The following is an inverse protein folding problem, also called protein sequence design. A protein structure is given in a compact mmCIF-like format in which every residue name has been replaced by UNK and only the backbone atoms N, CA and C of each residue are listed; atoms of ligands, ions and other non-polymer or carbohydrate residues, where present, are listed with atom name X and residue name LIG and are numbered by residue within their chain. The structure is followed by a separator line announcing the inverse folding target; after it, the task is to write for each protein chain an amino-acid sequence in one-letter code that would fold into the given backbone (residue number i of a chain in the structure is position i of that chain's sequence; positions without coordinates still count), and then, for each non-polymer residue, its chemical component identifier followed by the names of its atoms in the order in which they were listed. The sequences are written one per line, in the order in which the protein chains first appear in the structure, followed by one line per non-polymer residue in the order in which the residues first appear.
data_IF_639998755706
#
_entry.id   IF_639998755706
#
_cell.length_a   1.000
_cell.length_b   1.000
_cell.length_c   1.000
_cell.angle_alpha   90.00
_cell.angle_beta   90.00
_cell.angle_gamma   90.00
#
_symmetry.space_group_name_H-M   'P 1'
#
loop_
_entity.id
_entity.type
_entity.pdbx_description
1 polymer ?
#
# COMPACT_ATOMS: atom_id res chain seq x y z
N UNK A 1 9.05 11.53 12.38
CA UNK A 1 7.94 11.79 11.18
C UNK A 1 6.88 12.96 11.90
N UNK A 2 6.62 14.08 10.84
CA UNK A 2 5.45 15.10 10.95
C UNK A 2 3.93 14.54 10.48
N UNK A 3 3.41 14.37 11.55
CA UNK A 3 2.09 13.78 11.21
C UNK A 3 0.72 14.11 11.88
N UNK A 4 -0.32 13.63 11.24
CA UNK A 4 -1.51 13.81 12.41
C UNK A 4 -1.70 13.36 13.31
N UNK A 5 -2.50 13.16 14.51
CA UNK A 5 -2.61 12.86 15.77
C UNK A 5 -3.59 11.19 15.35
N UNK A 6 -4.04 11.55 14.61
CA UNK A 6 -4.75 9.90 14.24
C UNK A 6 -4.13 8.60 13.94
N UNK A 7 -2.44 9.22 13.01
CA UNK A 7 -2.12 8.16 12.83
C UNK A 7 -0.33 7.90 13.96
N UNK A 8 -1.07 8.82 14.91
CA UNK A 8 0.28 8.48 15.89
C UNK A 8 -0.07 6.78 15.94
N UNK A 9 -0.69 6.11 16.38
CA UNK A 9 -0.84 4.53 16.79
C UNK A 9 -0.25 3.70 16.01
N UNK A 10 -0.42 4.19 14.55
CA UNK A 10 0.83 3.48 13.54
C UNK A 10 2.06 3.88 13.96
N UNK A 11 2.31 5.15 14.05
CA UNK A 11 4.07 5.64 13.59
C UNK A 11 4.44 4.66 14.96
N UNK A 12 4.29 4.94 16.36
CA UNK A 12 4.88 5.07 17.49
C UNK A 12 5.12 3.13 17.26
N UNK A 13 4.35 2.07 16.47
CA UNK A 13 4.61 0.80 16.53
C UNK A 13 5.31 0.29 14.97
N UNK A 14 6.30 1.13 14.40
CA UNK A 14 7.12 1.47 13.59
C UNK A 14 8.52 1.53 13.82
N UNK A 15 9.56 0.18 13.90
CA UNK A 15 10.62 -0.13 14.50
C UNK A 15 11.80 0.96 14.03
N UNK A 16 11.68 0.58 12.77
CA UNK A 16 12.89 2.05 12.46
C UNK A 16 12.57 3.74 12.89
N UNK A 17 11.99 4.10 12.95
CA UNK A 17 11.27 5.58 13.04
C UNK A 17 11.58 5.75 14.28
N UNK A 18 12.51 7.15 14.73
CA UNK A 18 13.52 7.50 15.75
C UNK A 18 12.25 8.07 16.07
N UNK A 19 11.36 8.80 15.85
CA UNK A 19 9.85 9.18 16.55
C UNK A 19 9.05 10.29 15.68
N UNK A 20 8.40 10.89 16.16
CA UNK A 20 6.92 11.81 15.34
C UNK A 20 7.20 13.07 16.33
N UNK A 21 6.39 14.24 15.39
CA UNK A 21 5.83 15.46 15.89
C UNK A 21 4.41 15.28 15.53
N UNK A 22 3.51 15.69 16.04
CA UNK A 22 2.00 15.71 15.63
C UNK A 22 1.67 16.72 14.99
N UNK A 23 0.94 17.56 14.34
CA UNK A 23 0.72 18.16 13.49
C UNK A 23 0.15 19.45 14.43
N UNK A 24 -0.15 19.02 15.70
CA UNK A 24 -0.27 20.50 16.05
C UNK A 24 0.29 21.17 17.63
N UNK A 25 1.96 19.96 17.29
CA UNK A 25 2.84 19.85 18.56
C UNK A 25 3.80 21.07 17.87
N UNK A 26 5.04 22.06 18.81
CA UNK A 26 5.80 23.30 18.10
C UNK A 26 6.81 22.14 17.59
N UNK A 27 7.68 22.61 16.84
CA UNK A 27 8.57 22.46 15.73
C UNK A 27 9.85 22.76 16.92
N UNK A 28 9.91 23.68 17.36
CA UNK A 28 10.74 24.58 17.89
C UNK A 28 11.90 23.62 18.33
N UNK A 29 11.45 22.89 19.39
CA UNK A 29 12.38 22.05 19.87
C UNK A 29 12.97 20.88 19.44
N UNK A 30 12.75 20.62 18.23
CA UNK A 30 13.71 20.46 16.99
C UNK A 30 14.65 20.50 16.66
N UNK A 31 15.55 19.94 16.20
CA UNK A 31 16.37 20.64 14.98
C UNK A 31 16.47 19.39 13.67
N UNK A 32 15.91 19.69 13.09
CA UNK A 32 16.09 18.95 11.68
C UNK A 32 16.30 19.58 10.54
N UNK A 33 17.51 18.82 9.91
CA UNK A 33 18.49 19.17 9.29
C UNK A 33 17.32 19.45 7.72
N UNK A 34 16.62 18.55 7.57
CA UNK A 34 16.25 18.76 6.16
C UNK A 34 14.13 18.19 6.47
N UNK A 35 13.41 18.43 5.67
CA UNK A 35 11.93 18.17 5.62
C UNK A 35 11.73 18.03 4.10
N UNK A 36 10.96 16.50 4.03
CA UNK A 36 10.00 16.43 2.73
C UNK A 36 8.87 16.17 2.98
N UNK A 37 7.90 17.44 2.33
CA UNK A 37 6.52 17.42 2.50
C UNK A 37 5.48 16.78 1.47
N UNK A 38 5.37 15.71 2.01
CA UNK A 38 4.64 14.60 1.39
C UNK A 38 3.05 15.00 1.31
N UNK A 39 2.74 15.90 2.17
CA UNK A 39 1.24 16.12 2.34
C UNK A 39 1.33 17.48 1.65
N UNK A 40 2.25 18.29 0.71
CA UNK A 40 2.17 19.58 0.05
C UNK A 40 0.79 20.43 0.31
N UNK A 41 0.69 21.19 1.29
CA UNK A 41 -0.30 21.99 2.27
C UNK A 41 -0.04 22.95 2.37
N UNK A 42 -0.39 24.14 2.06
CA UNK A 42 0.51 25.47 2.73
C UNK A 42 0.57 25.77 3.92
N UNK A 43 -0.86 25.35 5.29
CA UNK A 43 -0.32 25.25 5.72
C UNK A 43 0.75 24.56 6.99
N UNK A 44 1.08 23.49 6.20
CA UNK A 44 2.00 22.75 6.60
C UNK A 44 3.31 23.04 6.20
N UNK A 45 3.80 23.48 5.01
CA UNK A 45 4.95 23.95 4.68
C UNK A 45 5.10 25.58 5.31
N UNK A 46 4.18 26.08 5.59
CA UNK A 46 4.69 27.60 6.30
C UNK A 46 5.47 26.92 7.92
N UNK A 47 4.88 25.73 7.99
CA UNK A 47 5.66 25.38 9.37
C UNK A 47 7.31 24.98 9.36
N UNK A 48 7.64 24.91 8.66
CA UNK A 48 9.24 24.04 7.97
C UNK A 48 9.86 25.78 8.01
N UNK A 49 9.46 26.82 8.37
CA UNK A 49 10.39 28.25 8.65
C UNK A 49 10.64 28.61 10.02
N UNK A 50 9.92 28.13 11.13
CA UNK A 50 9.85 28.11 12.44
C UNK A 50 9.89 26.91 13.07
N UNK A 51 11.05 26.32 13.25
CA UNK A 51 11.92 26.08 13.29
C UNK A 51 12.12 26.13 11.94
N UNK A 52 13.83 26.70 11.51
CA UNK A 52 14.08 27.47 9.65
C UNK A 52 14.96 25.40 9.74
N UNK A 53 14.24 24.54 8.98
CA UNK A 53 14.62 24.04 8.44
C UNK A 53 15.64 24.23 7.00
N UNK A 54 16.29 24.29 6.79
CA UNK A 54 17.56 24.33 5.51
C UNK A 54 17.23 23.60 4.46
N UNK A 55 17.08 22.68 4.40
CA UNK A 55 16.97 21.93 3.16
C UNK A 55 15.23 21.55 3.35
N UNK A 56 14.11 21.79 2.58
CA UNK A 56 12.73 21.73 2.47
C UNK A 56 12.27 21.62 1.36
N UNK A 57 11.96 19.72 1.06
CA UNK A 57 11.77 19.22 -0.08
C UNK A 57 9.72 19.86 -0.22
N UNK A 58 9.72 20.08 -1.37
CA UNK A 58 8.38 19.88 -1.73
C UNK A 58 7.88 20.31 -3.07
N UNK A 59 6.61 19.84 -3.50
CA UNK A 59 5.71 20.10 -5.00
C UNK A 59 5.66 20.90 -5.80
N UNK A 60 6.51 21.04 -6.64
CA UNK A 60 6.36 22.60 -7.51
C UNK A 60 5.08 23.08 -8.23
N UNK A 61 4.28 21.95 -8.38
CA UNK A 61 2.89 22.08 -8.88
C UNK A 61 1.83 22.48 -7.76
N UNK A 62 2.16 23.06 -6.53
CA UNK A 62 1.89 24.00 -5.50
C UNK A 62 1.99 25.63 -5.54
N UNK A 63 1.32 26.47 -5.85
CA UNK A 63 1.59 28.05 -6.30
C UNK A 63 2.15 28.31 -4.84
N UNK A 64 2.54 27.79 -4.11
CA UNK A 64 3.40 28.36 -2.92
C UNK A 64 4.84 27.29 -2.20
N UNK A 65 5.38 26.83 -3.41
CA UNK A 65 6.60 26.12 -3.78
C UNK A 65 7.27 27.25 -3.49
N UNK A 66 7.29 27.86 -3.70
CA UNK A 66 8.71 29.30 -3.47
C UNK A 66 8.88 29.09 -2.19
N UNK A 67 8.12 28.37 -1.06
CA UNK A 67 8.63 28.04 0.38
C UNK A 67 9.03 27.00 0.63
N UNK A 68 9.54 25.96 -0.87
CA UNK A 68 10.52 25.09 -0.82
C UNK A 68 12.20 25.78 -1.30
N UNK A 69 13.34 24.82 -0.52
CA UNK A 69 14.15 25.27 -1.15
C UNK A 69 14.99 23.99 -2.26
N UNK A 70 14.12 22.75 -2.35
CA UNK A 70 14.55 21.63 -3.57
C UNK A 70 13.13 21.41 -4.13
N UNK A 71 12.50 21.42 -5.10
CA UNK A 71 11.45 20.62 -5.54
C UNK A 71 11.43 19.51 -6.76
N UNK A 72 10.11 19.03 -6.94
CA UNK A 72 9.85 18.35 -8.10
C UNK A 72 8.71 18.65 -8.50
N UNK A 73 8.02 18.87 -9.87
CA UNK A 73 6.86 18.55 -10.17
C UNK A 73 5.77 17.25 -10.32
N UNK A 74 5.27 17.38 -9.43
CA UNK A 74 4.26 15.81 -9.49
C UNK A 74 2.49 16.00 -9.19
N UNK A 75 2.06 15.47 -10.57
CA UNK A 75 0.75 16.11 -10.92
C UNK A 75 -0.05 14.18 -10.23
N UNK A 76 -0.24 14.50 -8.85
CA UNK A 76 -1.02 13.35 -8.48
C UNK A 76 -3.10 12.62 -9.13
N UNK A 77 -2.96 14.15 -9.12
CA UNK A 77 -5.00 13.60 -9.95
C UNK A 77 -4.84 12.84 -10.87
N UNK A 78 -3.57 12.75 -11.75
CA UNK A 78 -3.74 11.91 -12.82
C UNK A 78 -4.24 10.41 -12.49
N UNK A 79 -2.90 10.05 -10.96
CA UNK A 79 -3.46 8.62 -10.99
C UNK A 79 -2.70 7.87 -11.60
N UNK A 80 -1.44 8.19 -12.28
CA UNK A 80 -0.69 7.29 -13.63
C UNK A 80 0.19 6.23 -12.95
N UNK A 81 0.33 6.20 -11.47
CA UNK A 81 1.29 5.47 -10.58
C UNK A 81 0.43 5.22 -9.45
N UNK A 82 1.50 4.44 -8.30
CA UNK A 82 1.02 4.34 -7.16
C UNK A 82 1.52 5.77 -6.10
N UNK A 83 0.88 6.03 -5.30
CA UNK A 83 1.28 6.57 -4.11
C UNK A 83 2.76 6.75 -3.79
N UNK A 84 3.08 5.58 -3.08
CA UNK A 84 4.37 5.35 -2.68
C UNK A 84 5.41 5.77 -3.88
N UNK A 85 4.97 5.64 -4.90
CA UNK A 85 5.97 6.24 -6.23
C UNK A 85 5.91 7.80 -5.89
N UNK A 86 4.58 8.24 -6.67
CA UNK A 86 4.67 9.58 -6.41
C UNK A 86 5.43 10.01 -4.77
N UNK A 87 5.42 9.65 -3.61
CA UNK A 87 6.23 10.08 -2.71
C UNK A 87 7.92 9.76 -2.93
N UNK A 88 7.92 8.52 -2.98
CA UNK A 88 9.30 8.66 -3.64
C UNK A 88 9.86 9.14 -4.78
N UNK A 89 9.40 9.64 -5.51
CA UNK A 89 9.53 10.56 -6.65
C UNK A 89 10.15 12.02 -6.02
N UNK A 90 9.44 12.41 -4.52
CA UNK A 90 9.80 13.89 -3.67
C UNK A 90 10.87 13.31 -3.00
N UNK A 91 10.87 12.36 -2.85
CA UNK A 91 11.82 12.02 -1.44
C UNK A 91 13.20 11.62 -2.47
N UNK A 92 13.35 11.48 -3.41
CA UNK A 92 14.50 11.30 -4.34
C UNK A 92 14.76 12.51 -4.78
N UNK A 93 14.75 14.07 -4.57
CA UNK A 93 14.81 14.97 -4.48
C UNK A 93 15.75 15.87 -3.58
N UNK A 94 15.60 14.78 -2.33
CA UNK A 94 16.34 14.94 -1.00
C UNK A 94 18.38 14.66 -1.11
N UNK A 95 18.50 13.96 -2.21
CA UNK A 95 19.63 13.15 -2.39
C UNK A 95 19.74 13.06 -4.01
N UNK A 96 20.38 13.83 -4.70
CA UNK A 96 20.93 13.49 -5.97
C UNK A 96 21.42 11.90 -5.86
N UNK A 97 22.03 11.19 -5.40
CA UNK A 97 21.96 9.58 -5.39
C UNK A 97 20.94 8.75 -4.99
N UNK A 98 19.77 9.27 -5.09
CA UNK A 98 18.20 8.51 -5.22
C UNK A 98 17.52 8.97 -6.60
N UNK A 99 18.21 9.57 -7.31
CA UNK A 99 17.41 10.12 -8.48
C UNK A 99 16.84 8.81 -9.14
N UNK A 100 18.08 7.71 -9.36
CA UNK A 100 17.24 6.90 -10.49
C UNK A 100 16.99 5.64 -10.05
N UNK A 101 17.08 5.85 -8.40
CA UNK A 101 16.70 4.67 -7.65
C UNK A 101 15.09 3.94 -7.65
N UNK A 102 15.28 3.20 -7.72
CA UNK A 102 13.56 2.52 -7.76
C UNK A 102 13.24 2.21 -6.13
N UNK A 103 11.59 2.39 -5.68
CA UNK A 103 11.58 2.54 -4.27
C UNK A 103 11.49 0.53 -4.37
N UNK A 104 11.61 0.15 -3.29
CA UNK A 104 12.04 -1.42 -3.43
C UNK A 104 11.24 -1.59 -1.82
N UNK A 105 11.35 -0.85 -0.88
CA UNK A 105 11.69 -0.64 0.59
C UNK A 105 10.01 -0.41 0.35
N UNK A 106 9.22 -1.27 1.47
CA UNK A 106 7.63 -1.60 1.96
C UNK A 106 7.65 -1.56 3.45
N UNK A 107 6.84 -1.28 4.42
CA UNK A 107 6.68 -1.74 6.01
C UNK A 107 6.24 -3.29 5.28
N UNK A 108 6.83 -4.08 6.12
CA UNK A 108 6.88 -5.53 6.79
C UNK A 108 6.28 -5.48 7.97
N UNK A 109 6.28 -7.16 8.39
CA UNK A 109 6.09 -8.18 9.40
C UNK A 109 7.22 -7.64 10.79
N UNK A 110 8.31 -7.25 10.32
CA UNK A 110 9.20 -7.18 11.11
C UNK A 110 9.09 -5.53 11.61
N UNK A 111 8.66 -4.61 10.87
CA UNK A 111 8.54 -3.19 11.41
C UNK A 111 7.69 -3.34 12.57
N UNK A 112 6.93 -4.47 13.15
CA UNK A 112 5.73 -4.47 13.81
C UNK A 112 5.93 -5.45 14.88
N UNK A 113 7.24 -5.64 15.16
CA UNK A 113 7.81 -6.72 15.81
C UNK A 113 7.44 -6.87 17.46
N UNK A 114 7.24 -5.69 17.71
CA UNK A 114 6.94 -5.53 18.96
C UNK A 114 5.35 -5.81 19.26
N UNK A 115 4.52 -5.71 18.32
CA UNK A 115 2.94 -6.65 19.01
C UNK A 115 3.26 -7.97 19.04
N UNK A 116 2.36 -8.34 19.76
CA UNK A 116 2.42 -10.03 20.00
C UNK A 116 0.97 -10.38 19.29
N UNK A 117 1.33 -10.96 18.12
CA UNK A 117 0.12 -11.76 17.73
C UNK A 117 -0.97 -11.92 18.10
N UNK A 118 -2.47 -12.03 17.59
CA UNK A 118 -3.82 -12.64 18.33
C UNK A 118 -3.86 -14.18 18.06
N UNK A 119 -3.31 -15.21 19.20
CA UNK A 119 -2.84 -16.39 18.98
C UNK A 119 -4.73 -16.91 18.86
N UNK A 120 -5.50 -16.71 19.10
CA UNK A 120 -6.64 -16.91 18.70
C UNK A 120 -7.19 -17.14 17.29
N UNK A 121 -6.75 -15.94 16.79
CA UNK A 121 -6.90 -15.54 15.11
C UNK A 121 -5.69 -16.38 14.52
N UNK A 122 -5.22 -17.39 14.70
CA UNK A 122 -4.30 -18.04 13.69
C UNK A 122 -4.98 -19.01 13.34
N UNK A 123 -4.61 -18.41 11.65
CA UNK A 123 -4.97 -19.39 10.43
C UNK A 123 -6.91 -18.96 10.24
N UNK A 124 -7.07 -17.72 10.34
CA UNK A 124 -8.32 -17.20 10.50
C UNK A 124 -8.62 -16.33 9.39
N UNK A 125 -9.80 -16.22 8.61
CA UNK A 125 -9.96 -15.38 7.64
C UNK A 125 -10.28 -14.39 8.10
N UNK A 126 -10.42 -12.62 8.14
CA UNK A 126 -10.70 -11.75 8.11
C UNK A 126 -11.62 -10.70 6.69
N UNK A 127 -12.86 -10.93 7.59
CA UNK A 127 -13.79 -10.03 6.97
C UNK A 127 -13.91 -8.41 7.23
N UNK A 128 -13.73 -7.43 6.35
CA UNK A 128 -14.03 -5.96 7.05
C UNK A 128 -14.63 -5.76 5.91
N UNK A 129 -15.99 -5.51 6.43
CA UNK A 129 -17.16 -4.70 5.83
C UNK A 129 -17.35 -3.22 5.41
N UNK A 130 -15.92 -2.07 5.93
CA UNK A 130 -15.86 -1.08 6.60
C UNK A 130 -16.33 -0.24 5.74
N UNK A 131 -16.90 1.21 5.97
CA UNK A 131 -17.71 2.21 5.22
C UNK A 131 -16.68 3.30 5.87
N UNK A 132 -15.58 3.78 4.62
CA UNK A 132 -14.75 5.08 5.09
C UNK A 132 -15.62 6.11 4.53
N UNK A 133 -15.94 7.40 4.97
CA UNK A 133 -16.93 8.40 4.08
C UNK A 133 -16.15 8.39 2.49
N UNK A 134 -15.38 8.37 1.69
CA UNK A 134 -14.41 8.58 0.66
C UNK A 134 -14.39 7.48 0.12
N UNK A 135 -14.68 5.80 0.47
CA UNK A 135 -14.80 4.48 -0.21
C UNK A 135 -16.32 4.18 -0.56
N UNK A 136 -16.46 3.97 -1.92
CA UNK A 136 -17.49 3.28 -2.47
C UNK A 136 -17.66 1.69 -1.38
N UNK A 137 -18.97 1.51 -0.80
CA UNK A 137 -18.88 0.29 0.11
C UNK A 137 -19.68 -0.43 -1.14
N UNK A 138 -19.09 -2.32 -0.94
CA UNK A 138 -19.86 -2.72 -1.09
C UNK A 138 -21.62 -3.66 -0.41
N UNK A 139 -22.18 -4.04 -1.29
CA UNK A 139 -23.63 -4.02 -0.36
C UNK A 139 -23.35 -5.27 0.69
N UNK A 140 -24.36 -4.73 1.83
CA UNK A 140 -23.94 -5.55 3.46
C UNK A 140 -24.77 -7.22 2.93
N UNK A 141 -25.53 -7.50 2.37
CA UNK A 141 -26.10 -9.12 2.03
C UNK A 141 -25.18 -9.73 1.44
N UNK A 142 -23.86 -9.25 1.15
CA UNK A 142 -22.65 -9.41 0.24
C UNK A 142 -21.82 -10.02 0.89
N UNK A 143 -20.95 -9.03 2.28
CA UNK A 143 -20.20 -9.45 2.91
C UNK A 143 -20.36 -10.34 4.01
N UNK A 144 -21.74 -9.86 4.35
CA UNK A 144 -22.68 -11.24 5.03
C UNK A 144 -22.65 -12.53 4.81
N UNK A 145 -22.98 -12.85 3.19
CA UNK A 145 -22.51 -14.13 2.55
C UNK A 145 -21.10 -14.32 2.41
N UNK A 146 -20.38 -13.72 2.03
CA UNK A 146 -18.76 -13.84 1.62
C UNK A 146 -18.20 -14.50 3.20
N UNK A 147 -18.59 -13.96 4.12
CA UNK A 147 -18.63 -14.41 5.69
C UNK A 147 -18.74 -15.35 6.05
N UNK A 148 -19.99 -16.19 5.73
CA UNK A 148 -20.26 -17.70 5.74
C UNK A 148 -19.87 -18.45 5.17
N UNK A 149 -19.37 -18.01 3.91
CA UNK A 149 -18.48 -18.86 3.11
C UNK A 149 -17.12 -19.17 3.07
N UNK A 150 -16.69 -18.41 4.20
CA UNK A 150 -15.67 -18.21 4.47
C UNK A 150 -15.29 -19.16 5.93
N UNK A 151 -16.87 -18.81 7.33
CA UNK A 151 -16.42 -20.03 7.37
C UNK A 151 -16.86 -21.37 7.54
N UNK A 152 -17.83 -21.45 7.10
CA UNK A 152 -17.38 -22.40 6.46
C UNK A 152 -15.97 -24.01 6.20
N UNK A 153 -15.05 -22.77 6.24
CA UNK A 153 -13.90 -23.24 6.01
C UNK A 153 -12.95 -23.35 6.86
N UNK A 154 -12.87 -21.87 7.75
CA UNK A 154 -11.91 -22.13 8.74
C UNK A 154 -12.97 -20.52 9.90
N UNK A 155 -12.62 -20.93 10.60
CA UNK A 155 -12.67 -19.22 11.69
C UNK A 155 -12.41 -17.88 10.74
N UNK A 156 -13.68 -17.57 10.97
CA UNK A 156 -14.08 -16.00 10.42
C UNK A 156 -14.32 -14.92 11.09
N UNK A 157 -13.56 -13.85 11.16
CA UNK A 157 -13.86 -12.79 12.18
C UNK A 157 -14.12 -11.47 10.78
N UNK A 158 -15.54 -10.96 11.63
CA UNK A 158 -16.28 -9.91 10.93
C UNK A 158 -15.16 -8.61 11.69
N UNK A 159 -14.56 -7.99 10.78
CA UNK A 159 -13.39 -6.43 11.54
C UNK A 159 -14.41 -5.48 11.64
N UNK A 160 -15.12 -4.79 12.52
CA UNK A 160 -15.88 -3.80 12.79
C UNK A 160 -15.20 -2.43 13.22
N UNK A 161 -15.12 -1.25 12.56
CA UNK A 161 -14.16 -0.24 13.09
C UNK A 161 -15.52 1.14 13.85
N UNK A 162 -14.77 1.81 14.87
CA UNK A 162 -15.35 2.97 15.30
C UNK A 162 -16.43 3.39 14.43
N UNK A 163 -16.49 3.34 13.06
CA UNK A 163 -17.57 3.87 12.10
C UNK A 163 -18.84 3.41 12.26
N UNK A 164 -18.74 1.83 12.44
CA UNK A 164 -19.47 0.75 12.46
C UNK A 164 -20.13 0.48 13.56
N UNK A 165 -19.87 1.23 14.60
CA UNK A 165 -20.61 0.73 16.04
C UNK A 165 -22.01 0.98 16.12
N UNK A 166 -22.72 1.77 15.48
CA UNK A 166 -24.37 1.39 14.74
C UNK A 166 -24.73 0.37 14.52
N UNK A 167 -23.93 -0.41 13.28
CA UNK A 167 -24.48 -1.64 12.57
C UNK A 167 -23.97 -3.14 13.77
N UNK A 168 -23.41 -2.56 14.60
CA UNK A 168 -22.80 -4.39 14.91
C UNK A 168 -23.90 -5.17 15.61
N UNK A 169 -25.29 -4.38 16.13
CA UNK A 169 -26.08 -5.47 16.17
C UNK A 169 -26.75 -5.63 14.87
N UNK A 170 -26.87 -5.52 13.55
CA UNK A 170 -27.50 -5.64 12.63
C UNK A 170 -26.56 -6.70 12.16
N UNK A 171 -25.29 -6.63 12.32
CA UNK A 171 -24.34 -7.87 12.15
C UNK A 171 -24.96 -9.13 12.92
N UNK A 172 -24.54 -8.94 14.03
CA UNK A 172 -24.83 -10.12 14.80
C UNK A 172 -25.82 -10.34 14.59
N UNK A 173 -26.99 -10.22 14.44
CA UNK A 173 -28.26 -10.94 14.32
C UNK A 173 -28.30 -11.64 12.74
N UNK A 174 -27.42 -11.22 11.93
CA UNK A 174 -27.25 -11.75 10.55
C UNK A 174 -26.34 -12.89 10.75
N UNK A 175 -25.38 -13.49 11.79
CA UNK A 175 -24.76 -14.17 11.84
C UNK A 175 -24.83 -15.34 13.03
N UNK A 176 -26.02 -14.78 13.81
CA UNK A 176 -26.51 -15.71 15.05
C UNK A 176 -26.43 -17.43 15.40
N UNK A 177 -26.57 -17.51 13.74
CA UNK A 177 -27.01 -18.84 14.12
C UNK A 177 -25.47 -19.68 12.60
N UNK A 178 -24.93 -19.08 12.93
CA UNK A 178 -23.43 -19.52 12.18
C UNK A 178 -21.96 -20.19 12.84
N UNK A 179 -22.27 -21.25 13.07
CA UNK A 179 -20.76 -21.43 13.45
C UNK A 179 -19.36 -21.18 12.90
N UNK A 180 -18.16 -20.98 13.80
CA UNK A 180 -17.22 -19.97 13.80
C UNK A 180 -17.31 -18.79 12.78
N UNK A 181 -17.87 -17.83 13.08
CA UNK A 181 -18.00 -16.28 12.40
C UNK A 181 -18.59 -15.77 13.54
N UNK A 182 -17.56 -14.56 14.03
CA UNK A 182 -17.49 -13.60 15.09
C UNK A 182 -17.27 -12.29 14.59
N UNK A 183 -18.10 -11.51 15.57
CA UNK A 183 -17.96 -10.22 15.14
C UNK A 183 -16.38 -9.71 16.07
N UNK A 184 -15.42 -9.45 15.60
CA UNK A 184 -14.63 -8.21 16.42
C UNK A 184 -14.48 -7.20 16.61
N UNK A 185 -14.58 -6.57 17.39
CA UNK A 185 -14.41 -4.91 17.54
C UNK A 185 -13.18 -4.38 18.10
N UNK A 186 -11.79 -3.29 17.99
CA UNK A 186 -10.67 -2.95 18.95
C UNK A 186 -10.78 -1.56 18.45
N UNK A 187 -10.39 -0.82 20.04
CA UNK A 187 -10.09 0.11 20.01
C UNK A 187 -8.88 0.59 19.64
N UNK A 188 -8.17 -0.32 19.86
CA UNK A 188 -6.71 -0.85 20.72
C UNK A 188 -5.94 -0.85 18.90
N UNK A 189 -4.74 -0.12 18.57
CA UNK A 189 -4.30 -0.51 16.95
C UNK A 189 -3.22 -1.48 17.36
N UNK A 190 -2.47 -1.92 18.69
CA UNK A 190 -2.00 -3.44 18.85
C UNK A 190 -2.88 -4.62 18.56
N UNK A 191 -4.15 -4.01 18.88
CA UNK A 191 -5.12 -5.55 19.19
C UNK A 191 -5.29 -5.88 17.72
N UNK A 192 -5.40 -4.49 16.87
CA UNK A 192 -5.93 -4.45 15.91
C UNK A 192 -4.82 -5.46 14.49
N UNK A 193 -3.45 -4.67 14.80
CA UNK A 193 -2.39 -5.31 14.37
C UNK A 193 -2.37 -7.06 14.99
N UNK A 194 -1.96 -7.10 15.80
CA UNK A 194 -1.88 -8.40 16.05
C UNK A 194 -2.87 -9.63 15.99
N UNK A 195 -4.06 -9.57 15.64
CA UNK A 195 -5.22 -9.86 14.68
C UNK A 195 -4.80 -10.09 13.16
N UNK A 196 -4.36 -8.90 12.74
CA UNK A 196 -3.83 -9.10 11.15
C UNK A 196 -2.89 -9.88 10.78
N UNK A 197 -2.05 -10.00 11.83
CA UNK A 197 -0.35 -10.52 11.99
C UNK A 197 -0.94 -12.04 11.80
N UNK A 198 -2.10 -12.38 12.55
CA UNK A 198 -2.29 -13.99 12.96
C UNK A 198 -3.35 -14.59 11.75
N UNK A 199 -4.13 -13.40 10.96
CA UNK A 199 -5.00 -14.38 10.04
C UNK A 199 -4.34 -15.02 8.61
N UNK A 200 -4.60 -15.72 8.04
CA UNK A 200 -4.71 -16.37 6.93
C UNK A 200 -4.90 -15.60 5.56
N UNK A 201 -5.99 -14.76 5.70
CA UNK A 201 -6.28 -14.15 4.70
C UNK A 201 -7.07 -12.76 4.99
N UNK A 202 -7.05 -11.73 4.38
CA UNK A 202 -8.02 -10.45 4.66
C UNK A 202 -8.52 -10.14 3.41
N UNK A 203 -9.73 -9.65 3.73
CA UNK A 203 -10.55 -9.40 2.54
C UNK A 203 -11.32 -8.14 3.11
N UNK A 204 -11.18 -6.91 2.28
CA UNK A 204 -11.52 -5.41 2.66
C UNK A 204 -11.76 -4.47 1.77
N UNK A 205 -12.64 -3.36 1.87
CA UNK A 205 -12.61 -2.01 0.54
C UNK A 205 -11.28 -1.17 0.26
N UNK A 206 -11.00 -0.40 -0.13
CA UNK A 206 -9.77 0.57 -0.35
C UNK A 206 -9.89 1.44 1.14
N UNK A 207 -9.37 1.38 1.67
CA UNK A 207 -8.75 1.68 3.21
C UNK A 207 -8.05 1.67 3.90
N UNK A 208 -7.33 2.44 4.97
CA UNK A 208 -5.92 2.30 5.50
C UNK A 208 -6.06 0.55 6.38
N UNK A 209 -6.79 0.46 6.78
CA UNK A 209 -6.23 -0.94 7.35
C UNK A 209 -6.40 -2.09 6.16
N UNK A 210 -6.80 -1.87 5.10
CA UNK A 210 -6.25 -2.99 3.87
C UNK A 210 -5.30 -2.50 3.53
N UNK A 211 -4.67 -1.27 3.34
CA UNK A 211 -3.11 -1.45 3.43
C UNK A 211 -2.10 -1.82 4.99
N UNK A 212 -3.12 -1.46 5.96
CA UNK A 212 -2.25 -2.09 6.93
C UNK A 212 -2.27 -3.71 6.85
N UNK A 213 -2.80 -4.74 6.94
CA UNK A 213 -3.03 -6.04 6.47
C UNK A 213 -1.78 -6.09 5.41
N UNK A 214 -2.00 -5.47 4.53
CA UNK A 214 -0.94 -6.36 3.21
C UNK A 214 0.41 -5.73 3.96
N UNK A 215 1.17 -4.54 4.86
CA UNK A 215 2.19 -4.12 5.67
C UNK A 215 2.66 -5.08 6.44
N UNK A 216 1.65 -5.90 7.41
CA UNK A 216 1.38 -7.09 8.25
C UNK A 216 2.21 -8.20 7.58
N UNK A 217 2.07 -8.25 6.40
CA UNK A 217 2.35 -9.38 5.76
C UNK A 217 1.17 -10.37 5.27
N UNK A 218 -0.52 -10.26 5.77
CA UNK A 218 -1.05 -10.51 5.32
C UNK A 218 -1.86 -10.81 3.99
N UNK A 219 -2.15 -12.01 3.25
CA UNK A 219 -2.34 -12.06 1.93
C UNK A 219 -4.07 -11.82 2.31
N UNK A 220 -4.40 -11.33 0.62
CA UNK A 220 -5.97 -11.00 0.91
C UNK A 220 -6.32 -10.60 -0.66
N UNK A 221 -7.86 -9.94 -0.37
CA UNK A 221 -8.34 -9.18 -1.73
C UNK A 221 -8.71 -7.62 -1.12
N UNK A 222 -8.56 -6.86 -1.96
CA UNK A 222 -9.09 -5.63 -1.83
C UNK A 222 -9.97 -4.86 -2.91
N UNK A 223 -10.96 -4.44 -2.33
CA UNK A 223 -11.80 -4.16 -3.12
C UNK A 223 -11.85 -3.15 -3.37
N UNK A 224 -11.59 -2.51 -4.73
CA UNK A 224 -11.02 -0.97 -5.54
C UNK A 224 -12.45 -0.71 -6.12
N UNK A 225 -13.17 0.52 -6.50
CA UNK A 225 -13.94 0.64 -7.23
C UNK A 225 -12.87 1.43 -8.51
N UNK A 226 -13.54 1.33 -9.91
CA UNK A 226 -12.57 2.58 -10.86
C UNK A 226 -12.85 3.76 -11.21
N UNK A 227 -12.92 4.52 -9.91
CA UNK A 227 -13.01 6.22 -10.18
C UNK A 227 -11.64 6.85 -9.93
N UNK A 228 -11.22 7.59 -11.17
CA UNK A 228 -9.93 8.49 -10.47
C UNK A 228 -9.06 8.87 -9.50
N UNK A 229 -10.22 9.06 -8.38
CA UNK A 229 -9.80 9.85 -7.42
C UNK A 229 -9.39 8.83 -6.71
N UNK A 230 -9.86 7.31 -6.28
CA UNK A 230 -10.04 6.09 -5.66
C UNK A 230 -9.20 4.95 -6.68
N UNK A 231 -8.81 5.29 -7.72
CA UNK A 231 -8.62 3.96 -8.20
C UNK A 231 -6.98 3.22 -7.97
N UNK A 232 -7.55 2.06 -7.89
CA UNK A 232 -6.01 1.13 -7.56
C UNK A 232 -4.66 1.01 -8.36
N UNK A 233 -4.50 1.91 -9.27
CA UNK A 233 -3.14 2.25 -9.87
C UNK A 233 -2.72 3.15 -8.95
N UNK A 234 -3.25 4.17 -8.26
CA UNK A 234 -2.13 5.03 -7.11
C UNK A 234 -2.98 4.30 -6.30
N UNK A 235 -3.95 4.05 -5.71
CA UNK A 235 -4.08 3.69 -4.00
C UNK A 235 -4.31 2.27 -3.72
N UNK A 236 -3.98 1.01 -4.24
CA UNK A 236 -3.79 0.12 -4.24
C UNK A 236 -2.38 -0.13 -3.11
N UNK A 237 -2.71 -1.42 -1.91
CA UNK A 237 -1.60 -1.78 -1.09
C UNK A 237 -0.25 -2.04 -2.31
N UNK A 238 0.95 -1.32 -1.99
CA UNK A 238 1.92 -1.32 -2.62
C UNK A 238 2.84 -2.09 -2.60
N UNK A 239 3.35 -2.77 -3.50
CA UNK A 239 4.00 -4.09 -3.66
C UNK A 239 3.48 -5.36 -2.64
N UNK A 240 2.17 -5.35 -2.41
CA UNK A 240 1.56 -6.46 -1.28
C UNK A 240 1.37 -7.89 -1.99
N UNK A 241 0.78 -8.97 -0.89
CA UNK A 241 0.17 -10.55 -2.03
C UNK A 241 -1.46 -9.88 -1.72
N UNK A 242 -1.58 -8.57 -1.81
CA UNK A 242 -2.72 -8.54 -2.04
C UNK A 242 -3.07 -8.44 -3.85
N UNK A 243 -4.66 -9.47 -3.79
CA UNK A 243 -5.09 -9.02 -4.94
C UNK A 243 -6.20 -8.04 -5.12
N UNK A 244 -6.43 -7.29 -6.22
CA UNK A 244 -6.94 -6.35 -6.33
C UNK A 244 -8.40 -6.72 -7.10
N UNK A 245 -9.41 -6.34 -6.91
CA UNK A 245 -10.77 -6.93 -7.27
C UNK A 245 -11.57 -5.45 -7.79
N UNK A 246 -12.32 -4.53 -9.35
CA UNK A 246 -12.79 -4.05 -9.13
C UNK A 246 -14.74 -3.81 -8.84
N UNK A 247 -14.85 -3.22 -8.04
CA UNK A 247 -15.99 -3.11 -6.99
C UNK A 247 -17.14 -2.90 -8.82
N UNK A 248 -16.93 -2.14 -10.01
CA UNK A 248 -17.63 -2.02 -10.75
C UNK A 248 -17.92 -3.00 -11.64
N UNK A 249 -16.85 -4.28 -11.61
CA UNK A 249 -17.28 -5.43 -12.09
C UNK A 249 -18.52 -6.02 -11.42
N UNK A 250 -18.86 -5.71 -10.33
CA UNK A 250 -19.91 -6.41 -9.18
C UNK A 250 -19.24 -7.82 -9.28
N UNK A 251 -18.07 -8.30 -8.31
CA UNK A 251 -17.65 -9.57 -8.10
C UNK A 251 -18.88 -9.96 -6.68
N UNK A 252 -18.68 -11.16 -7.18
CA UNK A 252 -19.57 -11.72 -5.90
C UNK A 252 -19.38 -12.73 -5.39
N UNK A 253 -19.24 -13.09 -3.86
CA UNK A 253 -19.08 -13.17 -2.91
C UNK A 253 -18.36 -14.87 -3.08
N UNK A 254 -18.74 -15.66 -3.75
CA UNK A 254 -18.46 -17.06 -3.97
C UNK A 254 -16.82 -16.55 -5.32
N UNK A 255 -17.13 -15.70 -6.14
CA UNK A 255 -15.98 -15.30 -6.61
C UNK A 255 -15.14 -14.71 -5.71
N UNK A 256 -15.09 -14.09 -4.89
CA UNK A 256 -13.78 -14.19 -3.99
C UNK A 256 -12.94 -15.03 -3.50
N UNK A 257 -14.15 -16.37 -2.79
CA UNK A 257 -13.45 -17.08 -2.41
C UNK A 257 -12.81 -18.01 -3.25
N UNK A 258 -13.33 -18.35 -4.66
CA UNK A 258 -11.93 -18.56 -6.03
C UNK A 258 -10.93 -18.06 -6.42
N UNK A 259 -10.85 -16.91 -5.65
CA UNK A 259 -10.16 -16.10 -6.04
C UNK A 259 -8.89 -16.35 -4.70
N UNK A 260 -9.22 -16.86 -3.46
CA UNK A 260 -8.46 -16.81 -2.62
C UNK A 260 -8.44 -18.02 -2.32
N UNK A 261 -8.59 -19.37 -3.46
CA UNK A 261 -8.05 -20.48 -3.10
C UNK A 261 -6.92 -20.60 -4.43
N UNK A 262 -6.87 -19.57 -5.15
CA UNK A 262 -6.01 -19.58 -6.42
C UNK A 262 -6.97 -19.89 -7.85
N UNK A 263 -7.94 -20.29 -7.46
CA UNK A 263 -8.70 -20.78 -9.25
C UNK A 263 -9.08 -19.52 -9.41
N UNK A 264 -8.36 -18.67 -10.17
CA UNK A 264 -8.25 -17.93 -10.60
C UNK A 264 -8.55 -18.04 -12.28
N UNK A 265 -9.24 -18.61 -12.48
CA UNK A 265 -9.58 -18.71 -14.28
C UNK A 265 -10.16 -17.31 -14.89
N UNK A 266 -8.64 -16.50 -15.29
CA UNK A 266 -8.79 -15.61 -16.20
C UNK A 266 -9.90 -14.44 -15.67
N UNK A 267 -9.86 -14.01 -14.65
CA UNK A 267 -10.36 -12.47 -14.55
C UNK A 267 -9.16 -11.10 -14.49
N UNK A 268 -8.83 -10.85 -15.23
CA UNK A 268 -8.55 -9.35 -15.33
C UNK A 268 -8.61 -8.27 -14.35
N UNK A 269 -8.98 -8.76 -13.02
CA UNK A 269 -9.76 -7.64 -12.48
C UNK A 269 -9.48 -6.38 -11.85
N UNK A 270 -8.81 -5.75 -13.06
CA UNK A 270 -7.62 -4.79 -12.59
C UNK A 270 -6.45 -5.39 -12.17
N UNK A 271 -5.47 -5.55 -13.44
CA UNK A 271 -3.91 -5.59 -12.86
C UNK A 271 -3.60 -4.27 -13.09
N UNK A 272 -3.40 -3.93 -12.14
CA UNK A 272 -2.93 -2.10 -12.70
C UNK A 272 -1.10 -1.96 -11.98
N UNK A 273 -0.57 -3.77 -12.16
CA UNK A 273 0.85 -3.84 -12.78
C UNK A 273 0.97 -3.94 -14.22
N UNK A 274 -0.13 -4.06 -15.15
CA UNK A 274 0.00 -4.21 -16.24
C UNK A 274 0.24 -3.02 -16.93
N UNK A 275 1.88 -2.46 -16.76
CA UNK A 275 2.37 -1.87 -17.49
C UNK A 275 2.30 -3.29 -18.24
N UNK A 276 2.02 -3.39 -19.89
CA UNK A 276 2.75 -4.18 -20.99
C UNK A 276 4.12 -4.93 -20.61
N UNK A 277 4.12 -6.06 -20.63
CA UNK A 277 5.16 -6.83 -20.02
C UNK A 277 5.98 -6.32 -21.39
N UNK A 278 7.43 -6.07 -21.04
CA UNK A 278 8.57 -5.36 -21.93
C UNK A 278 9.30 -5.99 -21.86
N UNK A 279 9.54 -6.88 -23.22
CA UNK A 279 10.66 -7.72 -23.58
C UNK A 279 11.57 -6.68 -24.02
N UNK A 280 12.83 -6.68 -23.65
CA UNK A 280 14.01 -6.02 -24.75
C UNK A 280 14.67 -7.10 -25.49
N UNK A 281 15.16 -6.95 -26.42
CA UNK A 281 15.75 -7.30 -27.65
C UNK A 281 16.96 -6.24 -27.94
N UNK A 282 17.82 -7.17 -27.40
CA UNK A 282 19.53 -6.43 -27.53
C UNK A 282 20.38 -7.49 -28.41
N UNK A 283 20.41 -7.04 -29.46
CA UNK A 283 21.16 -7.42 -30.49
C UNK A 283 22.92 -6.99 -30.84
N UNK A 284 23.87 -7.66 -30.11
CA UNK A 284 24.89 -7.67 -30.14
C UNK A 284 26.37 -7.84 -30.84
N UNK A 285 27.18 -7.55 -31.47
CA UNK A 285 28.52 -7.73 -31.11
C UNK A 285 29.63 -7.20 -31.23
N UNK A 286 30.42 -8.23 -30.42
CA UNK A 286 32.14 -6.99 -29.86
C UNK A 286 31.47 -6.12 -28.89
N UNK A 287 30.82 -6.45 -28.23
CA UNK A 287 30.19 -4.93 -27.29
C UNK A 287 30.79 -5.28 -25.50
N UNK A 288 31.99 -5.92 -25.23
CA UNK A 288 32.47 -6.08 -24.27
C UNK A 288 32.85 -4.78 -23.40
N UNK A 289 32.53 -3.97 -23.81
CA UNK A 289 33.17 -2.47 -23.70
C UNK A 289 31.35 -1.54 -22.98
N UNK A 290 30.12 -2.60 -23.39
CA UNK A 290 29.15 -1.92 -23.29
C UNK A 290 28.17 -2.46 -22.70
N UNK A 291 28.11 -3.67 -22.61
CA UNK A 291 27.18 -4.54 -22.79
C UNK A 291 26.94 -4.37 -21.41
N UNK A 292 27.49 -4.65 -20.16
CA UNK A 292 26.85 -4.13 -19.34
C UNK A 292 26.06 -3.33 -18.73
N UNK A 293 26.92 -2.43 -19.02
CA UNK A 293 25.87 -0.82 -18.81
C UNK A 293 24.75 -0.46 -19.76
N UNK A 294 24.28 -1.28 -21.14
CA UNK A 294 23.55 -1.59 -21.44
C UNK A 294 22.63 -2.47 -20.94
N UNK A 295 23.04 -3.81 -20.39
CA UNK A 295 21.72 -4.80 -20.02
C UNK A 295 21.52 -3.94 -18.45
N UNK A 296 22.46 -3.48 -17.29
CA UNK A 296 22.14 -2.72 -16.59
C UNK A 296 21.07 -1.99 -16.47
N UNK A 297 21.17 -1.00 -17.60
CA UNK A 297 19.67 0.14 -17.69
C UNK A 297 18.72 -0.22 -18.20
N UNK A 298 18.43 -1.19 -18.90
CA UNK A 298 17.50 -2.23 -19.22
C UNK A 298 17.38 -3.19 -18.29
N UNK A 299 17.38 -3.16 -17.15
CA UNK A 299 17.37 -4.44 -15.87
C UNK A 299 16.03 -3.99 -14.93
N UNK A 300 15.29 -2.87 -15.83
CA UNK A 300 13.87 -2.84 -15.21
C UNK A 300 12.91 -3.51 -16.28
N UNK A 301 13.38 -4.22 -17.32
CA UNK A 301 12.46 -5.24 -18.58
C UNK A 301 11.83 -6.52 -18.22
N UNK A 302 10.87 -6.88 -18.26
CA UNK A 302 10.37 -8.15 -17.54
C UNK A 302 11.10 -9.28 -18.46
N UNK A 303 11.33 -9.45 -19.34
CA UNK A 303 12.22 -10.10 -20.10
C UNK A 303 13.39 -9.66 -21.32
N UNK A 304 14.59 -10.09 -20.86
CA UNK A 304 15.81 -9.62 -21.85
C UNK A 304 16.07 -11.14 -22.59
N UNK A 305 15.95 -10.75 -24.02
CA UNK A 305 16.63 -11.13 -24.93
C UNK A 305 17.53 -10.95 -26.00
N UNK A 306 19.11 -11.42 -25.76
CA UNK A 306 20.10 -11.23 -26.06
C UNK A 306 20.75 -12.05 -27.46
N UNK A 307 20.55 -11.84 -28.56
CA UNK A 307 21.09 -11.91 -29.82
C UNK A 307 22.52 -11.52 -29.89
N UNK A 308 23.52 -12.51 -29.67
CA UNK A 308 24.89 -11.88 -30.39
C UNK A 308 25.25 -12.76 -31.77
N UNK A 309 25.37 -11.58 -32.78
CA UNK A 309 25.51 -11.73 -34.04
C UNK A 309 27.25 -12.33 -34.21
N UNK A 310 27.54 -12.94 -33.40
CA UNK A 310 29.32 -13.93 -33.62
C UNK A 310 30.38 -12.92 -32.88
N UNK A 311 30.18 -12.50 -31.53
CA UNK A 311 31.43 -11.92 -31.40
C UNK A 311 32.34 -13.06 -30.87
N UNK A 312 33.66 -12.13 -31.18
CA UNK A 312 35.17 -12.49 -30.94
C UNK A 312 35.50 -12.18 -29.42
N UNK A 313 35.42 -10.80 -29.44
CA UNK A 313 35.69 -10.63 -27.95
C UNK A 313 34.85 -11.24 -26.71
N UNK A 314 35.09 -11.43 -25.38
CA UNK A 314 34.16 -11.57 -24.39
C UNK A 314 32.97 -10.92 -23.90
N UNK A 315 32.25 -10.05 -25.22
CA UNK A 315 31.03 -9.90 -24.90
C UNK A 315 29.95 -10.93 -24.43
N UNK A 316 30.21 -12.19 -24.59
CA UNK A 316 29.53 -13.46 -24.42
C UNK A 316 30.03 -13.69 -23.02
N UNK A 317 30.99 -13.38 -22.01
CA UNK A 317 31.01 -13.57 -20.62
C UNK A 317 30.78 -12.75 -19.95
N UNK A 318 29.93 -12.07 -20.15
CA UNK A 318 29.54 -10.46 -19.37
C UNK A 318 28.33 -10.75 -19.39
#
# INVERSE_FOLDING_TARGET
MHIASYTEALVKNIAFLDGYVTLDEDLKPYQFDAVVDLMAKNRTARRYFYPYIKTRVGNSARWFSFLYTKTKFIRRSHGLINEAEYNWQLISALDPSLKNLALNERLSLEDFSSVTPWSKAQDSSIVMPGVTASAVGWEFEKWIELAKLLAAKNHTYILLGPAEKASVQKFRNAIESVENLEIVTTDSFEELIGLLQSARNFIGPSTGITHLAAAVGCAGIALYPEQRSMHPSRWQPYRSNFKVVSLDRKPTPQQLVEILDGNDKTYDLLNPLARSRVSAFVVCCNEERNIRRCLDSIAWCDELVIVDSGSTDSTREI
#
